data_IF_149918041563
#
_entry.id   IF_149918041563
#
_cell.length_a   1.000
_cell.length_b   1.000
_cell.length_c   1.000
_cell.angle_alpha   90.00
_cell.angle_beta   90.00
_cell.angle_gamma   90.00
#
_symmetry.space_group_name_H-M   'P 1'
#
loop_
_entity.id
_entity.type
_entity.pdbx_description
1 polymer ?
#
# COMPACT_ATOMS: atom_id res chain seq x y z
N UNK A 1 -39.12 45.60 3.45
CA UNK A 1 -39.21 45.50 2.12
C UNK A 1 -39.66 43.85 1.59
N UNK A 2 -40.40 43.64 0.56
CA UNK A 2 -40.29 42.32 0.36
C UNK A 2 -39.06 42.01 -0.72
N UNK A 3 -38.56 40.43 -0.28
CA UNK A 3 -37.48 40.13 -1.22
C UNK A 3 -37.92 39.01 -2.15
N UNK A 4 -37.45 39.14 -3.45
CA UNK A 4 -38.03 38.60 -4.57
C UNK A 4 -37.66 36.65 -4.47
N UNK A 5 -38.70 36.13 -4.57
CA UNK A 5 -38.75 34.89 -4.42
C UNK A 5 -37.88 34.10 -5.84
N UNK A 6 -37.32 33.50 -5.33
CA UNK A 6 -36.29 32.46 -5.95
C UNK A 6 -36.51 30.81 -6.21
N UNK A 7 -36.22 30.52 -7.20
CA UNK A 7 -36.18 28.49 -7.28
C UNK A 7 -34.97 28.29 -6.32
N UNK A 8 -34.58 27.29 -6.18
CA UNK A 8 -33.97 26.40 -5.43
C UNK A 8 -32.92 25.49 -6.33
N UNK A 9 -31.72 26.20 -5.92
CA UNK A 9 -30.68 25.19 -6.63
C UNK A 9 -30.12 23.69 -6.16
N UNK A 10 -29.95 22.93 -7.06
CA UNK A 10 -29.45 21.40 -6.25
C UNK A 10 -28.32 21.51 -5.30
N UNK A 11 -28.42 20.43 -4.19
CA UNK A 11 -27.53 20.76 -2.92
C UNK A 11 -25.71 20.39 -3.34
N UNK A 12 -25.03 21.23 -3.07
CA UNK A 12 -23.64 20.78 -3.58
C UNK A 12 -23.12 19.69 -2.23
N UNK A 13 -23.34 18.62 -2.70
CA UNK A 13 -22.92 17.22 -2.11
C UNK A 13 -22.15 16.33 -2.78
N UNK A 14 -21.61 15.48 -2.55
CA UNK A 14 -20.84 14.80 -3.11
C UNK A 14 -21.75 14.08 -4.06
N UNK A 15 -21.26 14.28 -5.22
CA UNK A 15 -21.95 13.51 -6.75
C UNK A 15 -21.76 12.67 -6.98
N UNK A 16 -20.76 11.87 -6.31
CA UNK A 16 -20.53 10.14 -6.57
C UNK A 16 -21.05 9.25 -5.80
N UNK A 17 -21.86 9.74 -4.78
CA UNK A 17 -22.40 8.99 -3.49
C UNK A 17 -24.07 9.46 -3.88
N UNK A 18 -23.92 10.28 -4.15
CA UNK A 18 -25.77 10.79 -4.37
C UNK A 18 -25.84 11.93 -5.63
N UNK A 19 -27.43 11.19 -6.00
CA UNK A 19 -27.85 11.51 -7.02
C UNK A 19 -28.85 12.63 -6.99
N UNK A 20 -28.83 13.76 -7.30
CA UNK A 20 -29.13 15.17 -7.21
C UNK A 20 -30.10 15.44 -8.22
N UNK A 21 -29.96 14.89 -9.69
CA UNK A 21 -30.29 15.35 -10.49
C UNK A 21 -31.92 15.77 -11.25
N UNK A 22 -32.63 15.06 -9.88
CA UNK A 22 -34.00 15.39 -9.91
C UNK A 22 -34.16 16.56 -9.27
N UNK A 23 -33.23 17.22 -8.72
CA UNK A 23 -33.01 18.63 -7.74
C UNK A 23 -33.40 19.87 -8.35
N UNK A 24 -32.64 19.31 -9.98
CA UNK A 24 -32.29 20.71 -11.10
C UNK A 24 -33.38 21.71 -11.08
N UNK A 25 -33.61 23.02 -10.69
CA UNK A 25 -34.24 24.06 -10.79
C UNK A 25 -35.72 24.23 -10.11
N UNK A 26 -35.55 23.47 -9.11
CA UNK A 26 -36.82 23.62 -8.16
C UNK A 26 -37.29 25.06 -8.03
N UNK A 27 -38.51 24.86 -8.51
CA UNK A 27 -39.64 25.90 -8.33
C UNK A 27 -40.05 25.89 -6.64
N UNK A 28 -40.34 27.34 -5.91
CA UNK A 28 -41.18 27.59 -5.24
C UNK A 28 -42.27 26.30 -4.97
N UNK A 29 -42.19 25.99 -3.54
CA UNK A 29 -43.08 24.32 -3.35
C UNK A 29 -42.80 23.21 -4.25
N UNK A 30 -41.99 22.70 -5.11
CA UNK A 30 -41.24 22.20 -5.46
C UNK A 30 -40.36 21.01 -4.56
N UNK A 31 -40.63 19.63 -4.59
CA UNK A 31 -39.80 18.85 -4.21
C UNK A 31 -39.31 17.55 -5.11
N UNK A 32 -37.94 17.38 -4.86
CA UNK A 32 -37.33 16.52 -5.49
C UNK A 32 -36.46 15.03 -4.80
N UNK A 33 -36.33 14.09 -5.15
CA UNK A 33 -35.79 13.13 -4.17
C UNK A 33 -34.24 13.41 -4.51
N UNK A 34 -33.31 12.98 -3.00
CA UNK A 34 -32.05 12.76 -3.47
C UNK A 34 -32.03 11.45 -3.27
N UNK A 35 -31.08 10.83 -4.35
CA UNK A 35 -31.13 8.85 -4.04
C UNK A 35 -29.35 9.13 -4.13
N UNK A 36 -29.28 7.61 -3.38
CA UNK A 36 -27.72 7.05 -3.49
C UNK A 36 -28.02 6.45 -5.20
N UNK A 37 -26.66 7.31 -5.50
CA UNK A 37 -25.90 6.59 -6.97
C UNK A 37 -25.50 5.66 -6.84
N UNK A 38 -25.19 4.38 -7.66
CA UNK A 38 -25.04 3.03 -8.11
C UNK A 38 -23.14 3.59 -7.80
N UNK A 39 -22.58 2.23 -6.91
CA UNK A 39 -23.41 0.51 -6.30
C UNK A 39 -23.82 1.41 -5.41
N UNK A 40 -23.89 2.71 -4.79
CA UNK A 40 -23.98 2.40 -3.28
C UNK A 40 -26.10 2.27 -3.46
N UNK A 41 -26.28 1.62 -2.50
CA UNK A 41 -27.48 2.00 -2.16
C UNK A 41 -28.24 2.37 -0.42
N UNK A 42 -29.48 2.62 -0.61
CA UNK A 42 -30.45 3.32 0.81
C UNK A 42 -31.13 3.77 -0.15
N UNK A 43 -32.08 4.19 1.27
CA UNK A 43 -33.67 5.15 0.86
C UNK A 43 -33.67 6.15 0.27
N UNK A 44 -33.84 6.92 -0.95
CA UNK A 44 -34.06 8.40 -0.98
C UNK A 44 -34.86 9.24 -0.44
N UNK A 45 -34.05 10.11 -0.06
CA UNK A 45 -34.80 11.12 0.91
C UNK A 45 -35.28 12.53 0.00
N UNK A 46 -36.36 13.14 0.53
CA UNK A 46 -37.26 14.28 0.24
C UNK A 46 -36.25 15.67 0.49
N UNK A 47 -36.31 16.48 -0.37
CA UNK A 47 -35.56 17.84 -0.54
C UNK A 47 -37.21 18.48 -1.44
N UNK A 48 -36.99 20.12 -0.03
CA UNK A 48 -38.16 20.67 -0.41
C UNK A 48 -38.09 21.94 -0.64
N UNK A 49 -38.48 22.97 -1.62
CA UNK A 49 -38.18 23.61 -1.55
C UNK A 49 -38.82 25.38 -0.86
N UNK A 50 -38.70 26.13 -0.12
CA UNK A 50 -39.71 26.59 0.50
C UNK A 50 -41.10 27.60 -0.44
N UNK A 51 -42.12 27.46 0.19
CA UNK A 51 -43.14 28.49 -1.12
C UNK A 51 -42.05 29.75 -0.73
N UNK A 52 -41.96 30.24 0.21
CA UNK A 52 -41.46 31.58 0.15
C UNK A 52 -40.30 32.04 -0.01
N UNK A 53 -39.80 31.20 -0.96
CA UNK A 53 -37.67 31.38 -0.61
C UNK A 53 -37.53 32.36 -1.60
N UNK A 54 -36.31 32.77 -0.80
CA UNK A 54 -35.62 34.39 -1.64
C UNK A 54 -34.24 34.03 -1.41
N UNK A 55 -33.20 32.77 -1.38
CA UNK A 55 -32.36 32.33 -1.02
C UNK A 55 -32.34 31.38 -2.18
N UNK A 56 -31.75 31.44 -3.28
CA UNK A 56 -31.35 29.81 -4.02
C UNK A 56 -30.81 28.74 -3.54
N UNK A 57 -29.96 29.06 -2.35
CA UNK A 57 -30.00 27.97 -1.70
C UNK A 57 -30.36 27.31 -0.53
N UNK A 58 -31.75 28.25 -0.50
CA UNK A 58 -32.68 27.33 0.51
C UNK A 58 -33.54 26.36 0.60
N UNK A 59 -32.62 25.08 -0.40
CA UNK A 59 -33.56 24.37 -0.34
C UNK A 59 -33.44 23.06 0.92
N UNK A 60 -34.54 22.78 1.63
CA UNK A 60 -34.63 21.93 2.80
C UNK A 60 -34.33 20.75 2.28
N UNK A 61 -33.64 20.00 3.04
CA UNK A 61 -33.24 18.66 2.53
C UNK A 61 -32.41 17.59 3.86
N UNK A 62 -32.56 16.28 3.71
CA UNK A 62 -31.77 15.50 4.49
C UNK A 62 -31.12 14.59 3.62
N UNK A 63 -29.57 13.89 3.74
CA UNK A 63 -29.01 13.36 2.90
C UNK A 63 -29.57 11.94 3.40
N UNK A 64 -29.84 10.85 2.61
CA UNK A 64 -30.25 9.37 2.25
C UNK A 64 -28.89 8.56 3.21
N UNK A 65 -28.88 7.73 3.64
CA UNK A 65 -28.07 6.68 4.25
C UNK A 65 -27.43 5.92 2.90
N UNK A 66 -26.48 6.43 2.37
CA UNK A 66 -25.69 5.12 1.47
C UNK A 66 -24.86 4.86 1.84
N UNK A 67 -24.70 2.98 1.63
CA UNK A 67 -23.87 2.37 2.69
C UNK A 67 -23.57 1.25 0.68
N UNK A 68 -21.99 1.52 0.81
CA UNK A 68 -21.67 0.37 -0.25
C UNK A 68 -22.23 -0.95 -0.18
N UNK A 69 -22.89 -1.91 -0.77
CA UNK A 69 -23.50 -3.10 -0.68
C UNK A 69 -22.04 -3.95 -0.73
N UNK A 70 -21.97 -4.99 0.64
CA UNK A 70 -20.80 -5.80 0.78
C UNK A 70 -20.51 -6.85 -0.47
N UNK A 71 -21.36 -7.51 -1.48
CA UNK A 71 -21.43 -7.54 -2.16
C UNK A 71 -20.64 -6.95 -3.81
N UNK A 72 -20.37 -6.03 -3.72
CA UNK A 72 -20.31 -5.13 -5.07
C UNK A 72 -18.62 -6.06 -5.11
N UNK A 73 -18.22 -6.74 -6.20
CA UNK A 73 -17.55 -6.97 -6.51
C UNK A 73 -15.99 -6.42 -7.25
N UNK A 74 -15.46 -6.00 -6.98
CA UNK A 74 -14.41 -5.05 -7.64
C UNK A 74 -13.16 -6.18 -7.84
N UNK A 75 -13.17 -6.77 -9.50
CA UNK A 75 -12.33 -7.51 -9.78
C UNK A 75 -11.68 -6.83 -11.09
N UNK A 76 -10.14 -6.64 -10.94
CA UNK A 76 -9.41 -7.30 -10.05
C UNK A 76 -9.43 -7.16 -8.67
N UNK A 77 -9.19 -7.67 -7.90
CA UNK A 77 -9.09 -7.45 -6.25
C UNK A 77 -7.93 -6.63 -6.03
N UNK A 78 -8.13 -5.42 -5.70
CA UNK A 78 -6.24 -3.91 -5.95
C UNK A 78 -5.87 -4.84 -4.18
N UNK A 79 -4.08 -4.64 -5.15
CA UNK A 79 -3.12 -4.74 -3.95
C UNK A 79 -3.33 -4.39 -2.69
N UNK A 80 -3.62 -5.07 -1.86
CA UNK A 80 -3.71 -4.57 -0.38
C UNK A 80 -4.96 -4.69 0.21
N UNK A 81 -6.47 -4.95 -0.55
CA UNK A 81 -7.11 -5.24 0.05
C UNK A 81 -7.74 -7.36 -0.16
N UNK A 82 -8.32 -7.55 0.77
CA UNK A 82 -8.82 -9.04 0.41
C UNK A 82 -10.76 -9.15 0.51
N UNK A 83 -11.46 -9.38 -0.31
CA UNK A 83 -12.56 -10.00 0.28
C UNK A 83 -12.87 -10.91 1.59
N UNK A 84 -13.80 -10.46 2.30
CA UNK A 84 -14.38 -11.53 3.17
C UNK A 84 -15.57 -12.03 3.35
N UNK A 85 -16.17 -12.83 3.76
CA UNK A 85 -18.07 -12.75 4.02
C UNK A 85 -18.34 -11.13 4.37
N UNK A 86 -17.51 -10.55 5.26
CA UNK A 86 -18.03 -9.47 6.18
C UNK A 86 -17.66 -8.48 5.01
N UNK A 87 -17.08 -8.62 3.82
CA UNK A 87 -16.91 -7.20 3.40
C UNK A 87 -15.41 -7.51 2.73
N UNK A 88 -15.11 -6.23 2.63
CA UNK A 88 -13.93 -5.66 1.89
C UNK A 88 -12.84 -5.22 2.78
N UNK A 89 -11.62 -5.55 3.09
CA UNK A 89 -10.77 -5.46 4.68
C UNK A 89 -9.31 -5.10 4.22
N UNK A 90 -8.43 -4.83 4.61
CA UNK A 90 -6.94 -4.59 3.77
C UNK A 90 -6.44 -5.88 4.36
N UNK A 91 -5.85 -6.76 3.28
CA UNK A 91 -5.12 -7.81 3.24
C UNK A 91 -3.76 -8.06 4.12
N UNK A 92 -3.66 -9.26 4.90
CA UNK A 92 -2.45 -9.62 5.77
C UNK A 92 -1.06 -8.35 4.66
N UNK A 93 -0.67 -7.80 6.39
CA UNK A 93 0.60 -6.94 6.23
C UNK A 93 0.55 -5.52 5.22
N UNK A 94 -1.00 -5.20 5.85
CA UNK A 94 -1.37 -3.59 5.30
C UNK A 94 -2.55 -3.66 6.46
N UNK A 95 -2.75 -2.44 7.09
CA UNK A 95 -3.51 -1.61 7.68
C UNK A 95 -4.25 -0.60 7.14
N UNK A 96 -5.65 -0.15 8.16
CA UNK A 96 -6.17 0.76 7.73
C UNK A 96 -7.69 0.95 7.45
N UNK A 97 -8.52 1.89 7.44
CA UNK A 97 -9.76 2.07 6.85
C UNK A 97 -10.10 1.86 5.62
N UNK A 98 -10.78 1.32 5.08
CA UNK A 98 -11.71 1.50 4.21
C UNK A 98 -12.37 2.31 3.53
N UNK A 99 -11.47 3.26 2.50
CA UNK A 99 -12.50 4.48 2.19
C UNK A 99 -12.14 4.52 0.60
N UNK A 100 -13.34 4.84 0.24
CA UNK A 100 -13.78 4.60 -1.04
C UNK A 100 -13.64 6.17 -2.03
N UNK A 101 -12.61 5.85 -2.86
CA UNK A 101 -12.34 7.19 -3.20
C UNK A 101 -13.02 7.39 -4.73
N UNK A 102 -13.98 8.64 -5.07
CA UNK A 102 -14.59 8.90 -6.64
C UNK A 102 -13.55 9.20 -7.14
N UNK A 103 -13.02 8.91 -8.32
CA UNK A 103 -12.32 9.75 -9.50
C UNK A 103 -13.14 10.67 -10.34
N UNK A 104 -13.40 11.28 -10.71
CA UNK A 104 -14.53 11.91 -11.57
C UNK A 104 -13.17 12.13 -13.20
N UNK A 105 -13.62 10.94 -14.07
CA UNK A 105 -13.22 10.77 -14.55
C UNK A 105 -13.82 11.87 -16.24
N UNK A 106 -13.25 12.65 -16.09
CA UNK A 106 -12.99 14.40 -16.38
C UNK A 106 -14.07 15.16 -16.22
N UNK A 107 -13.77 16.60 -17.12
CA UNK A 107 -14.53 16.70 -16.43
C UNK A 107 -15.55 16.62 -18.45
N UNK A 108 -17.34 16.64 -17.81
CA UNK A 108 -17.92 16.22 -18.34
C UNK A 108 -18.56 14.71 -18.84
N UNK A 109 -17.79 13.65 -18.45
CA UNK A 109 -18.01 12.50 -18.82
C UNK A 109 -19.08 11.97 -17.74
N UNK A 110 -19.54 11.12 -17.91
CA UNK A 110 -20.44 10.28 -17.19
C UNK A 110 -19.43 9.63 -15.67
N UNK A 111 -20.18 10.26 -14.54
CA UNK A 111 -19.70 10.21 -13.27
C UNK A 111 -19.99 8.77 -12.78
N UNK A 112 -18.80 8.03 -13.98
CA UNK A 112 -19.08 6.45 -13.49
C UNK A 112 -17.85 6.27 -12.20
N UNK A 113 -19.00 5.71 -11.11
CA UNK A 113 -18.14 5.39 -9.77
C UNK A 113 -17.51 4.74 -10.58
N UNK A 114 -16.22 4.61 -10.58
CA UNK A 114 -14.86 3.97 -10.16
C UNK A 114 -14.41 3.43 -8.88
N UNK A 115 -15.11 2.69 -8.27
CA UNK A 115 -14.63 3.07 -6.17
C UNK A 115 -13.39 2.14 -6.21
N UNK A 116 -11.95 3.07 -6.56
CA UNK A 116 -11.09 2.54 -5.88
C UNK A 116 -10.57 2.66 -4.31
N UNK A 117 -10.81 1.13 -3.97
CA UNK A 117 -10.60 0.96 -2.71
C UNK A 117 -9.21 1.68 -2.60
N UNK A 118 -9.39 2.50 -1.09
CA UNK A 118 -8.19 3.47 -0.94
C UNK A 118 -7.80 3.25 0.70
N UNK A 119 -6.69 3.71 1.02
CA UNK A 119 -6.73 3.42 3.03
C UNK A 119 -6.16 2.31 3.47
N UNK A 120 -5.90 1.15 2.95
CA UNK A 120 -5.27 0.13 3.74
C UNK A 120 -3.56 0.21 2.74
N UNK A 121 -2.66 0.05 3.54
CA UNK A 121 -1.59 0.65 2.81
C UNK A 121 -0.31 -0.61 4.28
N UNK A 122 0.95 -0.95 3.68
CA UNK A 122 1.49 -1.10 3.88
C UNK A 122 2.13 -0.37 5.26
N UNK A 123 2.33 -1.66 6.52
CA UNK A 123 2.44 -1.33 7.64
C UNK A 123 4.58 -1.23 7.90
N UNK A 124 5.19 -0.74 6.97
CA UNK A 124 6.47 -0.77 7.32
C UNK A 124 7.24 0.17 8.41
N UNK A 125 8.39 0.26 8.59
CA UNK A 125 9.35 1.15 9.78
C UNK A 125 9.72 2.39 8.52
N UNK A 126 9.55 3.77 9.24
CA UNK A 126 9.67 5.15 8.38
C UNK A 126 11.10 4.82 7.54
N UNK A 127 11.72 4.45 8.77
CA UNK A 127 13.13 4.27 7.72
C UNK A 127 14.15 3.19 8.40
N UNK A 128 14.70 2.45 8.04
CA UNK A 128 16.03 1.93 8.36
C UNK A 128 17.58 2.37 7.92
N UNK A 129 18.63 2.19 9.21
CA UNK A 129 19.68 2.35 9.21
C UNK A 129 20.61 1.05 8.43
N UNK A 130 21.54 1.91 8.04
CA UNK A 130 22.54 0.56 7.61
C UNK A 130 23.26 -0.17 8.92
N UNK A 131 23.41 -1.77 8.74
CA UNK A 131 23.59 -2.39 8.96
C UNK A 131 24.96 -2.41 8.49
N UNK A 132 26.02 -2.63 10.20
CA UNK A 132 27.40 -2.92 9.67
C UNK A 132 27.91 -3.88 10.58
N UNK A 133 27.92 -5.36 10.07
CA UNK A 133 28.41 -6.58 10.47
C UNK A 133 29.92 -5.91 11.70
N UNK A 134 29.37 -6.05 12.97
CA UNK A 134 31.00 -5.93 13.87
C UNK A 134 31.81 -7.72 13.94
N UNK A 135 31.55 -8.43 13.36
CA UNK A 135 31.99 -9.91 13.46
C UNK A 135 32.74 -10.19 12.56
N UNK A 136 34.59 -11.09 12.78
CA UNK A 136 34.82 -11.15 11.99
C UNK A 136 34.79 -12.58 11.23
N UNK A 137 34.43 -13.32 11.97
CA UNK A 137 33.97 -14.35 11.41
C UNK A 137 33.34 -14.83 10.49
N UNK A 138 33.57 -15.71 9.25
CA UNK A 138 32.68 -15.90 8.39
C UNK A 138 31.36 -16.69 8.40
N UNK A 139 30.45 -16.36 7.45
CA UNK A 139 29.37 -16.79 7.47
C UNK A 139 28.24 -16.21 9.02
N UNK A 140 28.80 -15.26 9.56
CA UNK A 140 28.62 -15.03 10.90
C UNK A 140 28.74 -13.31 11.03
N UNK A 141 27.08 -12.99 11.34
CA UNK A 141 26.66 -11.42 11.47
C UNK A 141 26.82 -10.99 13.19
N UNK A 142 27.25 -10.20 13.43
CA UNK A 142 26.97 -9.47 14.62
C UNK A 142 26.54 -8.28 14.42
N UNK A 143 26.17 -7.12 15.13
CA UNK A 143 26.13 -5.57 15.00
C UNK A 143 24.85 -5.41 15.72
N UNK A 144 24.34 -4.50 15.57
CA UNK A 144 22.79 -3.33 15.83
C UNK A 144 22.26 -2.64 14.47
N UNK A 145 20.64 -3.15 14.35
CA UNK A 145 20.28 -2.61 13.22
C UNK A 145 19.56 -1.61 13.84
N UNK A 146 19.46 -0.29 13.46
CA UNK A 146 18.44 0.82 13.69
C UNK A 146 17.47 0.85 12.97
N UNK A 147 16.20 1.10 13.64
CA UNK A 147 15.12 1.60 12.69
C UNK A 147 13.84 2.63 13.11
N UNK A 148 13.21 3.12 12.36
CA UNK A 148 11.98 3.33 13.22
C UNK A 148 10.63 3.60 13.42
N UNK A 149 9.81 4.01 14.16
CA UNK A 149 8.61 3.77 13.99
C UNK A 149 7.86 3.39 12.71
N UNK A 150 6.91 2.57 12.69
CA UNK A 150 5.91 1.94 11.43
C UNK A 150 5.19 3.18 10.84
N UNK A 151 4.87 3.09 10.01
CA UNK A 151 4.07 4.11 9.29
C UNK A 151 2.89 3.29 8.07
N UNK A 152 1.69 4.18 8.34
CA UNK A 152 0.73 3.95 6.98
C UNK A 152 0.73 5.68 6.46
N UNK A 153 0.36 5.03 4.92
CA UNK A 153 0.29 6.20 3.89
C UNK A 153 0.38 7.33 4.23
N UNK A 154 1.98 7.96 4.58
CA UNK A 154 2.88 8.88 5.16
C UNK A 154 2.71 9.54 6.26
N UNK A 155 1.60 8.79 7.21
CA UNK A 155 1.77 9.21 8.36
C UNK A 155 2.09 8.20 9.90
N UNK A 156 3.19 8.42 10.62
CA UNK A 156 3.67 7.33 11.51
C UNK A 156 2.07 7.09 12.66
N UNK A 157 2.11 5.68 12.16
CA UNK A 157 0.90 5.06 13.42
C UNK A 157 1.43 3.96 14.04
N UNK A 158 1.86 3.83 15.25
CA UNK A 158 2.30 2.40 16.07
C UNK A 158 0.77 1.91 16.79
N UNK A 159 0.08 2.39 16.62
CA UNK A 159 -1.28 2.13 17.42
C UNK A 159 -1.53 1.03 17.91
N UNK A 160 -1.42 -0.14 16.68
CA UNK A 160 -1.76 -1.40 16.46
C UNK A 160 -0.59 -2.29 16.56
N UNK A 161 1.04 -1.51 16.79
CA UNK A 161 2.06 -2.30 16.53
C UNK A 161 2.17 -2.54 17.90
N UNK A 162 2.93 -4.58 17.81
CA UNK A 162 3.52 -5.01 19.28
C UNK A 162 4.64 -4.96 19.35
N UNK A 163 4.88 -5.60 18.20
CA UNK A 163 6.76 -5.53 18.12
C UNK A 163 7.19 -5.21 16.34
N UNK A 164 8.66 -5.64 16.52
CA UNK A 164 9.42 -5.66 15.19
C UNK A 164 9.66 -6.91 15.14
N UNK A 165 10.20 -7.68 14.32
CA UNK A 165 11.17 -8.76 13.95
C UNK A 165 11.82 -8.83 13.46
N UNK A 166 12.78 -9.30 13.03
CA UNK A 166 13.92 -9.16 12.49
C UNK A 166 14.23 -10.39 11.96
N UNK A 167 14.20 -10.73 9.84
CA UNK A 167 15.06 -11.91 9.68
C UNK A 167 15.99 -12.05 8.65
N UNK A 168 16.29 -13.00 8.21
CA UNK A 168 16.93 -13.00 6.99
C UNK A 168 15.89 -12.54 5.69
N UNK A 169 16.30 -11.93 5.00
CA UNK A 169 15.71 -12.09 3.19
C UNK A 169 16.62 -12.83 1.71
N UNK A 170 15.94 -13.16 1.13
CA UNK A 170 16.50 -14.11 0.33
C UNK A 170 16.65 -12.73 -1.24
N UNK A 171 16.75 -13.44 -2.30
CA UNK A 171 17.53 -12.66 -3.29
C UNK A 171 15.85 -12.11 -3.76
N UNK A 172 14.56 -13.05 -3.54
CA UNK A 172 13.42 -12.73 -3.95
C UNK A 172 12.33 -12.00 -2.87
N UNK A 173 12.98 -11.58 -1.96
CA UNK A 173 12.83 -10.79 -0.45
C UNK A 173 11.96 -11.22 0.48
N UNK A 174 11.90 -12.89 0.04
CA UNK A 174 11.36 -14.09 1.05
C UNK A 174 12.14 -14.37 2.17
N UNK A 175 11.64 -14.04 3.45
CA UNK A 175 12.01 -14.50 4.44
C UNK A 175 12.38 -15.77 5.03
N UNK A 176 13.77 -15.52 5.29
CA UNK A 176 14.42 -17.28 5.74
C UNK A 176 14.71 -17.37 7.42
N UNK A 177 14.22 -18.75 7.75
CA UNK A 177 14.18 -19.21 9.41
C UNK A 177 13.38 -18.54 9.94
N UNK A 178 13.44 -18.43 11.30
CA UNK A 178 12.84 -17.94 12.65
C UNK A 178 13.27 -16.56 12.31
N UNK A 179 12.63 -14.99 13.50
CA UNK A 179 13.05 -14.06 13.72
C UNK A 179 14.42 -14.43 14.61
N UNK A 180 15.44 -13.48 14.24
CA UNK A 180 16.51 -13.46 14.63
C UNK A 180 16.69 -12.28 15.81
N UNK A 181 16.08 -11.44 16.10
CA UNK A 181 15.23 -10.81 17.31
C UNK A 181 14.03 -10.48 16.97
N UNK A 182 13.71 -9.80 17.91
CA UNK A 182 11.71 -9.10 18.05
C UNK A 182 11.87 -8.17 19.33
N UNK A 183 11.92 -7.01 18.67
CA UNK A 183 12.03 -5.95 19.03
C UNK A 183 10.39 -5.28 19.22
N UNK A 184 10.36 -5.09 20.88
CA UNK A 184 8.89 -5.01 21.63
C UNK A 184 8.53 -3.35 21.41
N UNK A 185 7.67 -3.36 20.98
CA UNK A 185 7.29 -1.32 20.96
C UNK A 185 7.11 -0.79 22.15
N UNK A 186 7.86 0.33 22.54
CA UNK A 186 7.49 0.80 23.75
C UNK A 186 6.37 1.49 24.05
N UNK A 187 6.04 1.90 24.95
CA UNK A 187 4.32 2.35 25.73
C UNK A 187 4.13 3.85 24.83
N UNK A 188 4.87 4.24 24.49
CA UNK A 188 4.59 5.82 23.72
C UNK A 188 4.80 5.46 22.32
N UNK A 189 3.60 6.10 21.85
CA UNK A 189 3.41 6.13 20.47
C UNK A 189 4.57 7.23 20.03
N UNK A 190 5.77 7.14 18.79
CA UNK A 190 6.58 8.46 18.25
C UNK A 190 5.81 8.67 17.34
N UNK A 191 5.21 10.08 17.31
CA UNK A 191 4.87 11.20 16.53
C UNK A 191 5.42 11.80 15.50
N UNK A 192 6.62 11.05 14.99
CA UNK A 192 7.52 11.89 14.32
C UNK A 192 8.43 10.55 13.75
N UNK A 193 8.90 10.12 12.05
CA UNK A 193 10.07 9.21 11.68
C UNK A 193 11.40 9.88 12.90
N UNK A 194 11.84 9.14 13.30
CA UNK A 194 13.06 9.07 14.23
C UNK A 194 14.29 7.48 13.32
N UNK A 195 14.80 7.96 12.59
CA UNK A 195 15.65 6.51 12.19
C UNK A 195 16.50 5.36 13.44
N UNK A 196 16.14 6.19 14.43
CA UNK A 196 17.12 4.85 15.68
C UNK A 196 15.81 5.32 16.96
N UNK A 197 14.54 4.69 16.28
CA UNK A 197 13.71 5.07 17.39
C UNK A 197 14.20 3.26 18.47
N UNK A 198 14.03 2.48 16.82
CA UNK A 198 13.93 1.02 18.12
C UNK A 198 15.67 0.62 17.38
N UNK A 199 15.85 -0.15 18.07
CA UNK A 199 17.57 -0.86 18.01
C UNK A 199 17.34 -2.63 18.09
N UNK A 200 17.43 -3.53 16.73
CA UNK A 200 17.49 -4.39 16.93
C UNK A 200 18.90 -5.35 17.29
N UNK A 201 19.12 -6.14 17.91
CA UNK A 201 20.89 -6.72 17.87
C UNK A 201 21.11 -8.05 18.11
N UNK A 202 22.01 -8.02 16.63
CA UNK A 202 22.09 -9.61 16.36
C UNK A 202 23.81 -10.08 17.31
N UNK A 203 23.20 -11.10 17.53
CA UNK A 203 25.08 -11.91 18.35
C UNK A 203 24.93 -13.54 18.03
N UNK A 204 26.43 -13.14 17.14
CA UNK A 204 26.42 -14.06 16.39
C UNK A 204 25.41 -15.29 15.53
N UNK A 205 24.67 -14.59 14.70
CA UNK A 205 23.76 -14.85 13.61
C UNK A 205 24.38 -15.74 12.31
N UNK A 206 24.30 -17.18 12.63
CA UNK A 206 24.63 -17.78 11.60
C UNK A 206 23.73 -17.25 10.18
N UNK A 207 24.68 -16.59 9.09
CA UNK A 207 24.44 -16.46 7.61
C UNK A 207 23.96 -17.40 6.98
N UNK A 208 22.47 -17.60 6.04
CA UNK A 208 21.58 -18.72 5.83
C UNK A 208 22.86 -18.45 3.94
N UNK A 209 23.14 -19.48 3.30
CA UNK A 209 23.63 -19.11 2.25
C UNK A 209 23.09 -18.91 0.99
N UNK A 210 22.09 -18.29 0.93
CA UNK A 210 20.69 -17.76 0.22
C UNK A 210 20.59 -16.56 0.63
N UNK A 211 20.91 -15.85 1.94
CA UNK A 211 20.67 -14.88 2.53
C UNK A 211 21.11 -13.92 1.26
N UNK A 212 20.15 -12.06 1.29
CA UNK A 212 20.71 -11.30 0.40
C UNK A 212 21.11 -10.04 1.11
N UNK A 213 20.35 -10.07 2.54
CA UNK A 213 20.00 -8.99 3.55
C UNK A 213 18.99 -9.64 4.73
N UNK A 214 19.07 -8.26 5.59
CA UNK A 214 17.98 -8.26 6.49
C UNK A 214 16.83 -7.30 6.38
N UNK A 215 15.59 -8.09 6.65
CA UNK A 215 14.29 -7.43 6.99
C UNK A 215 13.65 -7.07 8.41
N UNK A 216 13.19 -5.93 8.37
CA UNK A 216 12.25 -5.34 9.31
C UNK A 216 11.10 -5.42 9.25
N UNK A 217 10.09 -6.43 9.70
CA UNK A 217 8.69 -6.71 10.15
C UNK A 217 8.42 -6.06 10.81
N UNK A 218 7.04 -5.18 10.53
CA UNK A 218 6.34 -4.92 12.17
C UNK A 218 4.94 -5.69 12.08
N UNK A 219 4.63 -6.38 13.38
CA UNK A 219 3.65 -6.87 14.02
C UNK A 219 2.57 -6.24 14.64
N UNK A 220 1.44 -6.59 14.09
CA UNK A 220 0.23 -6.16 14.82
C UNK A 220 -0.39 -7.18 15.85
N UNK A 221 -1.56 -6.87 16.36
CA UNK A 221 -2.44 -7.70 17.31
C UNK A 221 -3.00 -9.02 16.43
N UNK A 222 -3.48 -7.98 14.79
CA UNK A 222 -3.97 -8.47 13.87
C UNK A 222 -3.36 -9.63 12.85
N UNK A 223 -2.30 -9.21 12.41
CA UNK A 223 -1.58 -10.08 11.71
C UNK A 223 0.31 -9.73 12.03
N UNK A 224 1.08 -10.45 11.10
CA UNK A 224 2.40 -9.84 10.96
C UNK A 224 2.57 -9.03 9.86
N UNK A 225 3.23 -8.27 9.60
CA UNK A 225 3.43 -7.65 8.36
C UNK A 225 3.86 -8.42 6.79
N UNK A 226 3.36 -8.60 6.32
CA UNK A 226 4.37 -9.81 5.47
C UNK A 226 5.16 -8.96 4.38
N UNK A 227 5.43 -8.00 4.41
CA UNK A 227 6.28 -7.02 3.52
C UNK A 227 6.78 -5.51 4.88
N UNK A 228 8.93 -5.75 4.64
CA UNK A 228 9.11 -4.83 5.03
C UNK A 228 9.97 -4.08 4.05
N UNK A 229 11.11 -3.09 5.13
CA UNK A 229 11.88 -2.53 4.42
C UNK A 229 13.54 -3.63 4.49
N UNK A 230 14.08 -3.95 3.57
CA UNK A 230 15.32 -4.57 3.52
C UNK A 230 16.82 -3.84 3.19
N UNK A 231 17.11 -4.41 4.31
CA UNK A 231 18.74 -3.70 4.44
C UNK A 231 20.04 -4.87 3.84
N UNK A 232 20.72 -4.11 2.83
CA UNK A 232 21.84 -5.40 2.66
C UNK A 232 22.59 -5.04 3.41
N UNK A 233 23.46 -6.37 4.21
CA UNK A 233 24.59 -6.41 5.20
C UNK A 233 25.83 -6.51 4.28
N UNK A 234 26.94 -6.16 4.64
CA UNK A 234 28.26 -6.78 3.83
C UNK A 234 28.91 -7.68 5.10
N UNK A 235 29.04 -8.99 5.44
CA UNK A 235 29.98 -9.72 6.13
C UNK A 235 31.01 -8.79 5.80
N UNK A 236 32.52 -8.75 7.06
CA UNK A 236 32.77 -8.09 7.36
C UNK A 236 34.42 -8.88 6.89
N UNK A 237 34.27 -9.85 5.96
CA UNK A 237 35.56 -10.57 5.22
C UNK A 237 35.83 -9.81 4.89
N UNK A 238 37.34 -9.45 5.19
CA UNK A 238 38.05 -9.23 4.25
C UNK A 238 38.46 -10.04 2.97
N UNK A 239 37.88 -9.97 1.20
CA UNK A 239 38.22 -10.63 0.44
C UNK A 239 38.93 -11.93 0.24
N UNK A 240 38.25 -12.48 0.21
CA UNK A 240 39.36 -14.21 0.74
C UNK A 240 39.97 -13.99 -0.54
N UNK A 241 41.58 -13.43 -0.40
CA UNK A 241 42.76 -13.55 -1.36
C UNK A 241 42.42 -14.40 -2.11
N UNK A 242 41.96 -14.02 -3.69
CA UNK A 242 41.39 -15.45 -4.79
C UNK A 242 42.59 -15.89 -4.62
N UNK A 243 42.48 -17.46 -4.40
CA UNK A 243 42.79 -18.47 -4.57
C UNK A 243 44.15 -17.91 -5.60
N UNK A 244 45.48 -17.94 -4.91
CA UNK A 244 46.33 -17.65 -5.51
C UNK A 244 46.91 -18.42 -7.08
N UNK A 245 46.03 -18.26 -8.00
CA UNK A 245 46.46 -18.98 -9.77
C UNK A 245 47.67 -19.97 -9.33
N UNK A 246 47.43 -20.96 -9.23
CA UNK A 246 48.14 -22.05 -9.01
C UNK A 246 49.41 -21.67 -10.28
N UNK A 247 50.73 -21.51 -10.32
CA UNK A 247 51.70 -21.26 -11.02
C UNK A 247 51.23 -21.90 -12.27
N UNK A 248 51.11 -21.06 -13.34
CA UNK A 248 50.43 -21.18 -14.60
C UNK A 248 51.37 -22.30 -15.04
N UNK A 249 51.27 -23.30 -15.32
CA UNK A 249 52.03 -25.00 -16.07
C UNK A 249 52.38 -23.96 -17.04
N UNK A 250 54.01 -24.15 -17.22
CA UNK A 250 54.52 -23.75 -18.29
C UNK A 250 54.13 -24.45 -19.93
N UNK A 251 52.74 -23.69 -20.42
CA UNK A 251 52.17 -23.71 -21.71
C UNK A 251 52.68 -23.24 -22.96
N UNK A 252 53.49 -24.41 -23.87
CA UNK A 252 53.56 -23.94 -24.91
C UNK A 252 52.58 -23.29 -25.83
N UNK A 253 52.67 -21.73 -26.34
CA UNK A 253 52.04 -21.53 -26.92
C UNK A 253 50.86 -22.23 -28.38
N UNK A 254 49.73 -23.13 -28.41
CA UNK A 254 49.58 -22.83 -29.36
C UNK A 254 48.44 -21.94 -29.65
N UNK A 255 48.11 -21.23 -30.76
CA UNK A 255 47.72 -20.23 -31.51
C UNK A 255 45.96 -21.16 -31.98
N UNK A 256 45.03 -20.58 -31.27
CA UNK A 256 44.12 -21.22 -31.85
C UNK A 256 42.98 -20.43 -31.95
N UNK A 257 42.73 -20.23 -33.11
CA UNK A 257 41.90 -19.63 -34.29
C UNK A 257 40.65 -19.36 -33.34
N UNK A 258 40.15 -19.16 -32.90
CA UNK A 258 38.42 -19.49 -32.57
C UNK A 258 37.36 -18.34 -33.44
N UNK A 259 37.16 -19.23 -34.95
CA UNK A 259 35.93 -18.35 -35.72
C UNK A 259 35.07 -18.12 -34.88
N UNK A 260 34.23 -16.71 -34.75
CA UNK A 260 33.31 -16.75 -34.40
C UNK A 260 31.81 -16.76 -34.57
N UNK A 261 31.00 -17.68 -34.70
CA UNK A 261 29.93 -18.07 -35.46
C UNK A 261 28.24 -17.36 -34.79
N UNK A 262 28.27 -16.17 -35.27
CA UNK A 262 27.24 -15.50 -34.94
C UNK A 262 26.09 -16.21 -35.29
N UNK A 263 25.41 -16.69 -34.37
CA UNK A 263 23.73 -17.18 -34.52
C UNK A 263 22.59 -15.90 -34.33
N UNK A 264 22.43 -15.67 -35.23
CA UNK A 264 21.29 -14.56 -35.50
C UNK A 264 19.96 -15.26 -34.89
N UNK A 265 19.30 -15.16 -33.59
CA UNK A 265 17.72 -15.85 -33.49
C UNK A 265 16.58 -14.79 -33.13
N UNK A 266 16.26 -15.17 -35.12
CA UNK A 266 14.88 -14.80 -35.21
C UNK A 266 13.67 -15.99 -34.70
N UNK A 267 13.36 -15.03 -33.40
CA UNK A 267 11.59 -15.66 -33.48
C UNK A 267 10.90 -15.15 -33.45
N UNK A 268 9.55 -15.27 -33.96
CA UNK A 268 8.79 -14.77 -34.84
C UNK A 268 7.46 -14.47 -33.74
N UNK A 269 7.09 -12.99 -34.03
CA UNK A 269 5.60 -12.73 -33.16
C UNK A 269 4.48 -13.95 -33.65
N UNK A 270 3.76 -14.64 -32.85
CA UNK A 270 2.39 -15.38 -32.91
C UNK A 270 1.55 -14.56 -32.30
N UNK A 271 0.73 -13.59 -32.63
CA UNK A 271 -0.69 -13.49 -32.29
C UNK A 271 -1.45 -14.39 -31.74
N UNK A 272 -2.02 -14.44 -30.94
CA UNK A 272 -3.11 -15.80 -30.45
C UNK A 272 -4.24 -14.85 -30.71
N UNK A 273 -5.61 -14.46 -30.96
CA UNK A 273 -6.96 -14.53 -31.08
C UNK A 273 -7.52 -15.84 -30.64
N UNK A 274 -8.86 -14.96 -29.79
CA UNK A 274 -10.12 -16.34 -29.77
C UNK A 274 -9.81 -17.45 -28.26
N UNK A 275 -10.22 -17.20 -27.60
CA UNK A 275 -12.04 -17.43 -27.47
C UNK A 275 -12.50 -16.74 -26.32
#
# INVERSE_FOLDING_TARGET
>A
GCARIRNCIAPAVDTCKYDTSDCLGLGPWQNCQIRCRSPYVGNATLASCPRFNSDPAGLVYELPVCVLPLDVDLLPVPRGYMRTTYGWRCAPGYDGALVTQCERSAPGADCRTHITPAGCSMLVPCDVGDFVDIDARTDIISGNLTFGPAQLSYGVTEVNVRNYQVYFVDRCNQTLGEPLDTVVKGPTDLACCRAHAYTAALVSEQVPPDAQGLVVLASTSSLSSAIGVVVQFQDLQPPTPAPTPPPAPASASRASVHVCLVVVLTMALRHFSEL
#
